data_IF_698106829728
#
_entry.id   IF_698106829728
#
_cell.length_a   1.000
_cell.length_b   1.000
_cell.length_c   1.000
_cell.angle_alpha   90.00
_cell.angle_beta   90.00
_cell.angle_gamma   90.00
#
_symmetry.space_group_name_H-M   'P 1'
#
loop_
_entity.id
_entity.type
_entity.pdbx_description
1 polymer ?
#
# COMPACT_ATOMS: atom_id res chain seq x y z
N UNK A 1 -11.50 -30.31 -8.74
CA UNK A 1 -12.86 -30.48 -8.32
C UNK A 1 -13.92 -31.70 -8.43
N UNK A 2 -14.96 -32.39 -7.57
CA UNK A 2 -15.32 -33.59 -7.88
C UNK A 2 -17.13 -32.95 -8.53
N UNK A 3 -17.77 -33.58 -9.36
CA UNK A 3 -18.87 -33.46 -9.73
C UNK A 3 -20.00 -33.17 -9.01
N UNK A 4 -19.88 -34.07 -7.47
CA UNK A 4 -20.89 -33.06 -6.71
C UNK A 4 -21.19 -31.82 -6.32
N UNK A 5 -19.58 -31.29 -6.28
CA UNK A 5 -19.50 -30.36 -5.62
C UNK A 5 -20.08 -29.23 -7.28
N UNK A 6 -19.45 -29.43 -8.34
CA UNK A 6 -19.83 -28.69 -9.50
C UNK A 6 -21.46 -28.61 -9.42
N UNK A 7 -22.06 -29.71 -9.53
CA UNK A 7 -23.58 -29.57 -9.72
C UNK A 7 -24.52 -28.98 -8.20
N UNK A 8 -23.68 -29.34 -7.15
CA UNK A 8 -23.90 -28.06 -5.88
C UNK A 8 -23.97 -26.51 -6.19
N UNK A 9 -22.85 -26.09 -7.20
CA UNK A 9 -22.36 -25.14 -7.47
C UNK A 9 -23.58 -24.43 -8.52
N UNK A 10 -24.23 -25.13 -9.32
CA UNK A 10 -24.97 -24.56 -10.18
C UNK A 10 -26.14 -24.68 -9.97
N UNK A 11 -26.87 -25.51 -8.66
CA UNK A 11 -27.95 -24.95 -8.09
C UNK A 11 -28.32 -24.01 -7.00
N UNK A 12 -26.67 -23.63 -6.79
CA UNK A 12 -26.79 -22.73 -5.79
C UNK A 12 -27.12 -21.35 -6.91
N UNK A 13 -25.94 -21.43 -7.73
CA UNK A 13 -26.74 -20.39 -9.39
C UNK A 13 -27.68 -20.06 -9.50
N UNK A 14 -28.29 -21.39 -9.98
CA UNK A 14 -29.65 -21.06 -10.26
C UNK A 14 -30.96 -20.49 -9.21
N UNK A 15 -30.94 -21.05 -7.76
CA UNK A 15 -31.89 -20.84 -6.95
C UNK A 15 -31.04 -18.94 -6.23
N UNK A 16 -30.00 -18.13 -6.64
CA UNK A 16 -29.48 -17.04 -6.31
C UNK A 16 -30.07 -16.61 -7.74
N UNK A 17 -30.18 -17.14 -8.72
CA UNK A 17 -30.90 -16.51 -9.85
C UNK A 17 -32.50 -15.74 -9.72
N UNK A 18 -32.70 -17.14 -9.68
CA UNK A 18 -34.44 -16.58 -9.00
C UNK A 18 -34.78 -16.08 -8.22
N UNK A 19 -33.35 -15.76 -7.04
CA UNK A 19 -33.89 -15.22 -6.04
C UNK A 19 -34.39 -13.16 -5.95
N UNK A 20 -33.30 -13.35 -6.89
CA UNK A 20 -32.83 -11.73 -7.16
C UNK A 20 -32.85 -11.18 -8.65
N UNK A 21 -33.27 -11.94 -9.84
CA UNK A 21 -33.58 -11.96 -11.19
C UNK A 21 -32.68 -11.13 -11.75
N UNK A 22 -32.30 -10.03 -11.11
CA UNK A 22 -30.64 -9.23 -11.73
C UNK A 22 -28.92 -9.71 -11.06
N UNK A 23 -29.24 -10.85 -11.12
CA UNK A 23 -27.56 -11.33 -11.06
C UNK A 23 -26.66 -11.31 -11.55
N UNK A 24 -26.86 -10.76 -13.05
CA UNK A 24 -25.31 -10.39 -13.74
C UNK A 24 -25.91 -9.01 -14.61
N UNK A 25 -24.32 -8.09 -15.03
CA UNK A 25 -24.46 -7.06 -15.51
C UNK A 25 -25.73 -6.64 -16.81
N UNK A 26 -25.25 -8.54 -17.34
CA UNK A 26 -26.37 -8.30 -18.96
C UNK A 26 -27.56 -7.99 -18.57
N UNK A 27 -28.55 -8.16 -17.23
CA UNK A 27 -29.65 -7.72 -16.67
C UNK A 27 -29.54 -6.08 -16.45
N UNK A 28 -28.78 -5.31 -15.96
CA UNK A 28 -28.53 -4.33 -16.08
C UNK A 28 -29.55 -3.27 -16.73
N UNK A 29 -30.64 -2.99 -17.10
CA UNK A 29 -31.09 -1.72 -17.74
C UNK A 29 -31.54 -0.04 -17.74
N UNK A 30 -31.56 -0.38 -15.99
CA UNK A 30 -31.95 1.18 -15.60
C UNK A 30 -30.84 1.54 -14.53
N UNK A 31 -31.19 2.24 -13.50
CA UNK A 31 -29.86 3.10 -12.92
C UNK A 31 -30.66 2.51 -11.53
N UNK A 32 -32.23 2.03 -11.40
CA UNK A 32 -32.68 1.45 -10.12
C UNK A 32 -31.88 -0.18 -10.02
N UNK A 33 -31.85 -0.99 -11.25
CA UNK A 33 -31.11 -2.48 -11.52
C UNK A 33 -29.91 -2.30 -10.83
N UNK A 34 -28.73 -1.16 -11.28
CA UNK A 34 -27.26 -1.17 -11.03
C UNK A 34 -27.46 -0.93 -9.69
N UNK A 35 -28.14 -0.33 -8.99
CA UNK A 35 -28.14 -0.32 -7.49
C UNK A 35 -28.30 -1.29 -6.90
N UNK A 36 -29.22 -1.89 -7.39
CA UNK A 36 -29.70 -3.68 -6.87
C UNK A 36 -28.56 -4.38 -6.90
N UNK A 37 -28.39 -4.51 -8.08
CA UNK A 37 -27.00 -5.28 -8.42
C UNK A 37 -25.91 -4.93 -7.42
N UNK A 38 -25.66 -3.57 -8.07
CA UNK A 38 -24.45 -3.22 -6.75
C UNK A 38 -24.32 -3.74 -5.09
N UNK A 39 -25.95 -3.44 -4.44
CA UNK A 39 -25.74 -3.87 -3.27
C UNK A 39 -26.29 -5.41 -3.04
N UNK A 40 -26.17 -6.24 -4.04
CA UNK A 40 -26.10 -8.08 -3.99
C UNK A 40 -24.89 -8.03 -4.00
N UNK A 41 -24.03 -7.43 -5.07
CA UNK A 41 -22.79 -7.90 -4.89
C UNK A 41 -21.89 -7.38 -3.68
N UNK A 42 -22.34 -5.86 -2.73
CA UNK A 42 -21.64 -6.12 -1.28
C UNK A 42 -22.48 -7.43 -0.69
N UNK A 43 -22.94 -7.58 -0.97
CA UNK A 43 -23.88 -8.83 0.23
C UNK A 43 -23.29 -10.15 -0.18
N UNK A 44 -23.24 -10.40 -1.05
CA UNK A 44 -22.59 -11.49 -2.09
C UNK A 44 -20.98 -11.76 -1.30
N UNK A 45 -20.88 -13.45 -0.54
CA UNK A 45 -19.74 -13.60 -0.09
C UNK A 45 -18.71 -13.73 -1.61
N UNK A 46 -17.22 -13.58 -0.88
CA UNK A 46 -16.08 -13.73 -2.29
C UNK A 46 -15.91 -14.97 -3.20
N UNK A 47 -16.79 -16.03 -2.32
CA UNK A 47 -16.68 -17.40 -3.06
C UNK A 47 -17.92 -17.24 -3.81
N UNK A 48 -18.70 -16.65 -3.77
CA UNK A 48 -19.96 -16.91 -4.19
C UNK A 48 -20.04 -15.41 -5.66
N UNK A 49 -18.89 -14.86 -5.59
CA UNK A 49 -18.92 -13.89 -7.01
C UNK A 49 -18.75 -12.70 -6.73
N UNK A 50 -18.89 -12.68 -5.56
CA UNK A 50 -19.35 -11.31 -4.83
C UNK A 50 -18.17 -9.89 -5.18
N UNK A 51 -18.33 -8.63 -4.81
CA UNK A 51 -17.63 -7.59 -5.04
C UNK A 51 -15.75 -8.27 -4.81
N UNK A 52 -15.91 -8.55 -3.72
CA UNK A 52 -14.35 -9.09 -3.27
C UNK A 52 -13.77 -10.72 -3.97
N UNK A 53 -14.55 -11.44 -5.20
CA UNK A 53 -14.09 -11.86 -5.94
C UNK A 53 -13.00 -11.59 -7.44
N UNK A 54 -11.98 -11.75 -6.40
CA UNK A 54 -10.68 -11.01 -7.38
C UNK A 54 -9.99 -12.46 -8.27
N UNK A 55 -11.29 -13.69 -7.87
CA UNK A 55 -10.13 -14.90 -8.50
C UNK A 55 -11.00 -15.17 -10.31
N UNK A 56 -12.17 -14.66 -10.42
CA UNK A 56 -12.27 -14.53 -11.72
C UNK A 56 -11.95 -12.94 -12.90
N UNK A 57 -11.81 -12.53 -11.92
CA UNK A 57 -10.91 -10.99 -12.81
C UNK A 57 -9.30 -10.53 -12.46
N UNK A 58 -8.64 -11.13 -13.36
CA UNK A 58 -7.28 -10.96 -13.45
C UNK A 58 -6.79 -9.63 -13.97
N UNK A 59 -7.43 -8.79 -13.02
CA UNK A 59 -6.79 -7.21 -13.70
C UNK A 59 -5.48 -6.78 -12.53
N UNK A 60 -4.28 -6.54 -13.54
CA UNK A 60 -3.37 -5.95 -12.79
C UNK A 60 -2.88 -5.08 -11.59
N UNK A 61 -4.39 -4.25 -11.75
CA UNK A 61 -4.52 -3.59 -10.54
C UNK A 61 -4.43 -4.29 -9.20
N UNK A 62 -4.90 -5.40 -8.53
CA UNK A 62 -5.07 -5.99 -7.84
C UNK A 62 -3.97 -7.03 -7.69
N UNK A 63 -3.25 -6.90 -8.53
CA UNK A 63 -1.56 -7.76 -8.18
C UNK A 63 -0.57 -6.62 -8.00
N UNK A 64 0.55 -6.75 -6.58
CA UNK A 64 1.13 -6.10 -6.67
C UNK A 64 2.49 -6.11 -7.74
N UNK A 65 2.84 -5.15 -8.40
CA UNK A 65 3.67 -4.85 -8.85
C UNK A 65 5.18 -5.55 -8.42
N UNK A 66 5.31 -5.38 -7.03
CA UNK A 66 6.35 -6.11 -6.28
C UNK A 66 6.26 -7.94 -6.93
N UNK A 67 5.53 -8.63 -6.99
CA UNK A 67 5.34 -9.65 -6.91
C UNK A 67 5.80 -9.94 -9.11
N UNK A 68 6.13 -11.55 -9.32
CA UNK A 68 6.50 -11.87 -10.90
C UNK A 68 4.90 -12.21 -10.91
N UNK A 69 3.99 -12.30 -10.47
CA UNK A 69 3.06 -12.93 -10.96
C UNK A 69 2.44 -11.39 -11.93
N UNK A 70 2.59 -10.40 -11.40
CA UNK A 70 2.10 -8.98 -12.16
C UNK A 70 2.80 -8.99 -13.96
N UNK A 71 4.29 -9.53 -13.69
CA UNK A 71 5.03 -9.35 -15.11
C UNK A 71 4.52 -10.91 -15.49
N UNK A 72 3.93 -11.92 -14.99
CA UNK A 72 3.64 -12.51 -15.81
C UNK A 72 2.36 -12.52 -16.67
N UNK A 73 1.48 -11.64 -15.96
CA UNK A 73 0.02 -11.10 -16.41
C UNK A 73 0.22 -10.00 -17.54
N UNK A 74 1.03 -9.03 -16.96
CA UNK A 74 1.11 -8.21 -17.80
C UNK A 74 2.15 -8.56 -18.94
N UNK A 75 2.99 -9.50 -19.30
CA UNK A 75 3.05 -10.53 -20.24
C UNK A 75 2.20 -10.96 -21.33
N UNK A 76 1.44 -11.81 -20.63
CA UNK A 76 0.24 -12.05 -21.50
C UNK A 76 -1.21 -11.16 -21.82
N UNK A 77 -1.22 -10.28 -21.11
CA UNK A 77 -2.04 -8.69 -21.69
C UNK A 77 -1.33 -7.81 -22.75
N UNK A 78 -0.21 -7.86 -23.01
CA UNK A 78 0.63 -6.75 -23.65
C UNK A 78 1.10 -7.17 -24.42
N UNK A 79 2.11 -8.75 -24.58
CA UNK A 79 3.07 -9.45 -25.21
C UNK A 79 4.33 -8.86 -25.05
N UNK A 80 4.47 -8.09 -24.01
CA UNK A 80 5.80 -7.69 -23.85
C UNK A 80 6.65 -8.13 -22.50
N UNK A 81 8.24 -8.73 -22.88
CA UNK A 81 8.65 -9.25 -21.26
C UNK A 81 9.13 -8.51 -20.99
N UNK A 82 9.12 -8.39 -19.69
CA UNK A 82 9.73 -7.93 -18.61
C UNK A 82 11.54 -7.97 -18.04
N UNK A 83 12.62 -7.51 -18.16
CA UNK A 83 13.85 -7.95 -17.93
C UNK A 83 13.59 -8.68 -16.90
N UNK A 84 13.13 -8.56 -15.42
CA UNK A 84 12.82 -9.77 -14.70
C UNK A 84 12.37 -10.64 -14.97
N UNK A 85 11.44 -10.98 -15.87
CA UNK A 85 10.31 -12.17 -16.28
C UNK A 85 11.55 -12.74 -17.16
N UNK A 86 12.20 -12.21 -18.00
CA UNK A 86 13.46 -12.34 -18.90
C UNK A 86 14.11 -13.43 -17.99
N UNK A 87 14.88 -13.50 -17.03
CA UNK A 87 16.25 -13.57 -16.06
C UNK A 87 15.74 -14.67 -15.44
N UNK A 88 14.27 -14.76 -14.89
CA UNK A 88 13.61 -16.13 -13.98
C UNK A 88 12.91 -16.81 -15.35
N UNK A 89 12.83 -17.02 -16.04
CA UNK A 89 12.01 -17.35 -17.52
C UNK A 89 12.29 -19.28 -17.99
N UNK A 90 13.93 -19.30 -17.57
CA UNK A 90 14.61 -20.57 -17.74
C UNK A 90 13.98 -21.53 -16.45
N UNK A 91 13.51 -20.85 -15.47
CA UNK A 91 13.19 -21.33 -14.27
C UNK A 91 11.91 -21.79 -14.44
N UNK A 92 10.59 -20.78 -14.91
CA UNK A 92 9.57 -21.01 -14.80
C UNK A 92 8.91 -21.58 -16.07
N UNK A 93 9.66 -21.97 -17.25
CA UNK A 93 9.09 -22.81 -18.38
C UNK A 93 9.60 -24.03 -18.13
N UNK A 94 10.64 -24.74 -17.26
CA UNK A 94 10.66 -25.91 -17.15
C UNK A 94 10.01 -26.98 -16.05
N UNK A 95 9.33 -28.09 -16.50
CA UNK A 95 9.28 -28.82 -15.15
C UNK A 95 9.51 -29.36 -14.39
N UNK A 96 9.02 -29.30 -12.94
CA UNK A 96 10.17 -29.47 -12.25
C UNK A 96 10.09 -31.28 -12.14
N UNK A 97 11.39 -31.62 -11.91
CA UNK A 97 11.81 -33.20 -11.57
C UNK A 97 11.86 -33.16 -9.85
N UNK A 98 12.95 -32.47 -9.68
CA UNK A 98 13.19 -32.45 -8.23
C UNK A 98 12.10 -31.55 -7.49
N UNK A 99 12.22 -31.88 -5.91
CA UNK A 99 11.61 -31.29 -4.85
C UNK A 99 11.69 -29.33 -4.77
N UNK A 100 12.87 -29.18 -4.85
CA UNK A 100 13.78 -28.38 -4.49
C UNK A 100 13.42 -27.11 -5.36
N UNK A 101 13.22 -27.80 -7.13
CA UNK A 101 13.34 -26.74 -8.25
C UNK A 101 11.67 -26.52 -8.39
N UNK A 102 10.93 -27.38 -7.96
CA UNK A 102 9.50 -26.90 -7.48
C UNK A 102 9.04 -26.12 -6.17
N UNK A 103 9.93 -26.44 -5.05
CA UNK A 103 10.02 -24.75 -4.10
C UNK A 103 10.57 -24.11 -4.89
N UNK A 104 11.62 -23.60 -5.78
CA UNK A 104 12.20 -22.58 -5.97
C UNK A 104 11.53 -21.58 -6.58
N UNK A 105 10.83 -22.83 -7.73
CA UNK A 105 9.84 -21.90 -8.87
C UNK A 105 8.49 -21.10 -8.02
N UNK A 106 7.89 -21.99 -6.66
CA UNK A 106 6.99 -21.59 -6.36
C UNK A 106 7.29 -19.89 -5.15
N UNK A 107 8.85 -20.15 -4.65
CA UNK A 107 9.20 -18.50 -4.32
C UNK A 107 9.42 -18.30 -5.22
N UNK A 108 10.22 -18.03 -6.47
CA UNK A 108 10.69 -16.73 -7.44
C UNK A 108 8.55 -16.27 -7.48
N UNK A 109 7.88 -17.29 -7.89
CA UNK A 109 6.34 -16.41 -8.01
C UNK A 109 5.66 -15.22 -7.35
N UNK A 110 5.76 -16.44 -5.88
CA UNK A 110 4.84 -16.14 -4.94
C UNK A 110 5.91 -15.09 -3.64
N UNK A 111 7.04 -14.76 -3.66
CA UNK A 111 7.74 -13.83 -3.18
C UNK A 111 7.21 -12.41 -3.31
N UNK A 112 6.74 -11.71 -2.49
CA UNK A 112 6.46 -10.32 -2.70
C UNK A 112 8.08 -9.61 -2.27
N UNK A 113 8.53 -9.18 -3.23
CA UNK A 113 9.93 -8.45 -2.94
C UNK A 113 9.65 -6.58 -2.51
N UNK A 114 9.65 -6.49 -1.47
CA UNK A 114 10.09 -4.91 -1.31
C UNK A 114 10.57 -4.67 -2.17
N UNK A 115 10.24 -3.08 -3.13
CA UNK A 115 11.41 -2.38 -3.38
C UNK A 115 12.10 -1.94 -2.55
N UNK A 116 13.70 -2.30 -2.16
CA UNK A 116 14.65 -1.73 -1.92
C UNK A 116 14.49 -0.45 -1.40
N UNK A 117 14.08 0.13 -0.19
CA UNK A 117 13.72 1.38 0.07
C UNK A 117 14.84 1.81 0.02
N UNK A 118 15.33 2.72 -1.27
CA UNK A 118 16.24 3.53 -1.37
C UNK A 118 15.88 4.59 -0.27
N UNK A 119 16.90 4.39 0.86
CA UNK A 119 16.75 5.33 2.36
C UNK A 119 15.77 6.99 1.83
N UNK A 120 14.79 6.97 1.67
CA UNK A 120 14.48 8.19 1.90
C UNK A 120 14.58 8.64 2.90
N UNK A 121 15.65 9.65 2.48
CA UNK A 121 16.33 10.64 3.44
C UNK A 121 15.47 11.11 3.96
N UNK A 122 15.27 10.71 5.22
CA UNK A 122 14.47 11.63 6.38
C UNK A 122 14.05 12.63 6.01
N UNK A 123 13.21 13.73 5.34
CA UNK A 123 12.70 14.71 5.43
C UNK A 123 13.34 15.89 6.95
N UNK A 124 13.41 15.26 8.24
CA UNK A 124 14.33 15.16 9.16
C UNK A 124 15.61 15.18 8.82
N UNK A 125 16.51 16.27 8.53
CA UNK A 125 17.22 16.29 8.80
C UNK A 125 17.63 16.70 10.68
N UNK A 126 18.18 15.92 11.43
CA UNK A 126 18.88 15.98 12.40
C UNK A 126 19.18 17.81 12.81
N UNK A 127 18.81 18.61 13.35
CA UNK A 127 19.07 19.94 13.60
C UNK A 127 20.40 19.70 13.87
N UNK A 128 21.40 20.07 13.27
CA UNK A 128 23.07 20.08 13.60
C UNK A 128 22.98 21.28 14.42
N UNK A 129 22.90 21.45 15.64
CA UNK A 129 23.54 22.85 16.47
C UNK A 129 24.21 23.59 15.66
N UNK A 130 23.93 24.78 14.65
CA UNK A 130 23.96 25.88 14.33
C UNK A 130 24.52 26.70 15.20
N UNK A 131 25.92 26.23 16.08
CA UNK A 131 26.32 27.24 16.59
C UNK A 131 26.68 28.91 16.40
N UNK A 132 26.39 29.25 15.27
CA UNK A 132 26.62 30.62 14.63
C UNK A 132 25.28 31.47 14.25
N UNK A 133 24.54 31.89 15.25
CA UNK A 133 23.36 32.38 14.45
C UNK A 133 24.03 33.35 13.42
N UNK A 134 23.80 33.31 12.19
CA UNK A 134 24.14 34.21 11.26
C UNK A 134 23.35 36.22 11.21
N UNK A 135 24.14 36.64 11.71
CA UNK A 135 23.49 38.14 12.27
C UNK A 135 22.97 38.64 11.00
N UNK A 136 21.69 38.33 10.68
CA UNK A 136 20.86 38.97 9.10
C UNK A 136 20.92 40.39 9.82
N UNK A 137 21.18 41.10 8.89
CA UNK A 137 22.01 42.25 8.86
C UNK A 137 21.05 43.32 8.84
N UNK A 138 19.87 43.52 9.10
CA UNK A 138 18.73 44.73 8.97
C UNK A 138 18.09 44.10 9.96
N UNK A 139 18.04 44.76 11.17
CA UNK A 139 17.09 44.82 12.52
C UNK A 139 17.29 46.97 12.72
N UNK A 140 16.12 46.97 12.67
CA UNK A 140 16.06 48.85 13.27
C UNK A 140 16.66 48.58 14.92
N UNK A 141 16.88 50.09 14.92
CA UNK A 141 18.01 50.38 16.58
C UNK A 141 17.09 49.73 17.83
N UNK A 142 15.51 50.35 17.34
CA UNK A 142 14.97 49.88 18.15
C UNK A 142 14.59 48.19 18.75
N UNK A 143 14.37 47.68 17.49
CA UNK A 143 14.39 46.12 17.53
C UNK A 143 15.34 45.70 18.64
N UNK A 144 16.60 46.41 18.11
CA UNK A 144 17.54 45.47 18.53
C UNK A 144 17.97 46.07 19.86
N UNK A 145 17.26 47.02 20.61
CA UNK A 145 17.44 47.63 21.86
C UNK A 145 16.05 46.44 22.39
N UNK A 146 15.10 46.46 22.13
CA UNK A 146 13.74 45.13 22.60
C UNK A 146 14.74 43.73 22.81
N UNK A 147 15.37 43.62 21.35
CA UNK A 147 16.03 41.76 22.28
C UNK A 147 17.09 42.24 22.94
N UNK A 148 17.81 43.67 23.15
CA UNK A 148 18.51 43.31 24.46
C UNK A 148 18.28 42.94 25.85
N UNK A 149 16.81 44.03 25.99
CA UNK A 149 16.27 44.31 27.31
C UNK A 149 15.48 42.89 27.45
N UNK A 150 15.27 42.34 26.61
CA UNK A 150 14.21 40.61 26.87
C UNK A 150 15.23 39.38 26.93
N UNK A 151 16.38 39.81 26.44
CA UNK A 151 17.68 38.53 26.83
C UNK A 151 17.96 38.73 28.40
N UNK A 152 18.32 39.90 28.79
CA UNK A 152 18.82 40.38 30.17
C UNK A 152 17.91 40.31 31.16
N UNK A 153 16.59 39.85 30.60
CA UNK A 153 15.43 39.64 31.30
C UNK A 153 15.30 38.41 31.56
N UNK A 154 15.70 37.42 30.63
CA UNK A 154 15.61 35.95 30.09
C UNK A 154 16.78 35.82 31.11
N UNK A 155 17.96 36.06 30.98
CA UNK A 155 19.33 35.18 32.11
C UNK A 155 18.89 35.86 33.45
N UNK A 156 18.68 37.09 33.91
CA UNK A 156 18.15 37.46 35.27
C UNK A 156 17.42 36.43 35.79
N UNK A 157 15.98 36.02 34.99
CA UNK A 157 15.45 35.09 35.33
C UNK A 157 16.26 33.60 35.89
N UNK A 158 16.28 32.97 34.69
CA UNK A 158 17.32 31.70 34.55
C UNK A 158 18.36 31.83 36.01
N UNK A 159 18.71 33.21 36.04
CA UNK A 159 20.01 33.00 37.26
C UNK A 159 18.98 33.03 38.95
N UNK A 160 17.76 33.54 39.01
CA UNK A 160 17.16 33.26 40.20
C UNK A 160 16.47 31.90 40.16
N UNK A 161 15.97 31.36 39.19
CA UNK A 161 15.30 29.84 38.92
C UNK A 161 16.61 28.94 39.25
N UNK A 162 18.02 29.59 38.86
CA UNK A 162 19.13 28.65 39.23
C UNK A 162 19.76 29.10 40.83
N UNK A 163 19.58 29.51 41.34
CA UNK A 163 20.06 30.24 42.52
C UNK A 163 18.48 29.97 43.95
N UNK A 164 17.75 29.78 43.48
CA UNK A 164 16.45 29.54 44.56
C UNK A 164 16.35 27.69 44.29
N UNK A 165 17.18 27.10 43.50
CA UNK A 165 17.24 25.66 43.25
C UNK A 165 18.44 25.41 44.53
N UNK A 166 19.23 25.89 44.74
CA UNK A 166 20.53 25.43 45.61
C UNK A 166 20.27 25.64 46.80
N UNK A 167 18.99 26.70 47.48
CA UNK A 167 18.50 26.72 48.78
C UNK A 167 17.55 25.59 49.61
N UNK A 168 17.36 24.75 48.62
CA UNK A 168 16.32 23.98 48.94
C UNK A 168 16.92 22.40 48.72
N UNK A 169 18.36 22.22 49.14
CA UNK A 169 19.05 21.17 49.57
C UNK A 169 19.98 20.84 50.76
#
# INVERSE_FOLDING_TARGET
>A
MGERKFYQQIMEDEHFFQKFKIADRMDVVTVQDYMQYCSLLDETPASSGGKNNHWRKLNLGSIPKTMMMYDIVDYAESGVISNRLQKEMKYLVQKPETEEMRQHQLEIVSKVRFPSITTVRPFYQPWEEQGKAKHLGRRSKQAQKKVERMRKAYMAAKEEKASSKVTQA
#
